data_IF_191809859689
#
_entry.id   IF_191809859689
#
_cell.length_a   1.000
_cell.length_b   1.000
_cell.length_c   1.000
_cell.angle_alpha   90.00
_cell.angle_beta   90.00
_cell.angle_gamma   90.00
#
_symmetry.space_group_name_H-M   'P 1'
#
loop_
_entity.id
_entity.type
_entity.pdbx_description
1 polymer ?
#
# COMPACT_ATOMS: atom_id res chain seq x y z
N UNK A 1 -12.72 4.98 11.58
CA UNK A 1 -11.29 5.19 10.86
C UNK A 1 -11.69 4.15 9.98
N UNK A 2 -11.15 4.30 8.72
CA UNK A 2 -10.99 2.88 7.75
C UNK A 2 -9.91 1.80 7.89
N UNK A 3 -9.89 1.10 8.07
CA UNK A 3 -9.27 -0.77 8.50
C UNK A 3 -9.22 -1.12 7.40
N UNK A 4 -7.87 -2.13 7.16
CA UNK A 4 -7.78 -3.00 5.46
C UNK A 4 -6.96 -4.15 6.42
N UNK A 5 -7.44 -5.14 5.64
CA UNK A 5 -6.56 -6.81 6.24
C UNK A 5 -5.86 -6.19 4.64
N UNK A 6 -4.25 -7.07 5.44
CA UNK A 6 -3.72 -7.08 3.96
C UNK A 6 -3.00 -8.61 4.04
N UNK A 7 -3.48 -9.66 2.92
CA UNK A 7 -2.38 -10.64 3.20
C UNK A 7 -1.57 -11.42 1.83
N UNK A 8 -0.37 -11.50 2.47
CA UNK A 8 0.60 -11.87 1.53
C UNK A 8 1.27 -13.03 1.85
N UNK A 9 0.75 -13.99 1.07
CA UNK A 9 1.85 -15.37 1.44
C UNK A 9 1.49 -16.15 2.34
N UNK A 10 0.16 -16.21 3.10
CA UNK A 10 -0.29 -16.89 4.22
C UNK A 10 -0.12 -16.26 5.56
N UNK A 11 -0.19 -14.58 5.29
CA UNK A 11 0.41 -13.54 6.79
C UNK A 11 -0.39 -12.76 5.92
N UNK A 12 -1.18 -12.39 7.30
CA UNK A 12 -2.42 -11.26 7.05
C UNK A 12 -2.09 -10.85 8.49
N UNK A 13 -2.16 -9.06 7.93
CA UNK A 13 -1.71 -8.05 8.75
C UNK A 13 -3.12 -6.80 9.10
N UNK A 14 -3.26 -5.95 9.56
CA UNK A 14 -3.91 -4.86 9.61
C UNK A 14 -3.62 -3.65 9.38
N UNK A 15 -4.00 -2.58 8.72
CA UNK A 15 -3.59 -1.60 8.66
C UNK A 15 -4.60 -0.28 8.57
N UNK A 16 -4.40 0.73 8.92
CA UNK A 16 -4.94 1.87 9.29
C UNK A 16 -4.90 2.73 7.68
N UNK A 17 -5.93 3.38 7.67
CA UNK A 17 -5.69 4.43 5.94
C UNK A 17 -5.71 5.76 6.94
N UNK A 18 -5.07 6.55 6.36
CA UNK A 18 -5.06 7.81 6.39
C UNK A 18 -6.18 8.91 5.93
N UNK A 19 -7.16 8.69 6.23
CA UNK A 19 -8.61 9.21 5.92
C UNK A 19 -8.63 11.23 6.15
N UNK A 20 -7.94 10.90 7.07
CA UNK A 20 -7.19 12.81 7.50
C UNK A 20 -6.57 13.40 6.73
N UNK A 21 -5.14 12.56 5.72
CA UNK A 21 -4.61 13.22 4.93
C UNK A 21 -4.79 13.08 3.18
N UNK A 22 -5.16 12.07 3.13
CA UNK A 22 -5.57 11.26 2.04
C UNK A 22 -7.51 11.39 1.63
N UNK A 23 -7.90 11.82 1.75
CA UNK A 23 -9.36 11.46 2.22
C UNK A 23 -10.02 10.84 1.05
N UNK A 24 -9.63 11.82 -0.43
CA UNK A 24 -10.03 11.45 -1.33
C UNK A 24 -9.61 9.90 -1.92
N UNK A 25 -7.94 9.49 -2.22
CA UNK A 25 -7.58 8.48 -2.74
C UNK A 25 -8.07 7.68 -1.44
N UNK A 26 -8.36 7.49 -0.03
CA UNK A 26 -8.65 6.71 0.45
C UNK A 26 -9.89 6.35 0.13
N UNK A 27 -10.51 6.77 -0.06
CA UNK A 27 -12.02 6.85 -0.28
C UNK A 27 -12.45 5.95 -1.78
N UNK A 28 -11.37 6.31 -2.28
CA UNK A 28 -11.58 5.53 -3.47
C UNK A 28 -11.01 3.94 -3.83
N UNK A 29 -9.89 3.99 -3.13
CA UNK A 29 -9.20 2.64 -2.46
C UNK A 29 -9.97 1.77 -1.67
N UNK A 30 -10.65 2.32 -0.87
CA UNK A 30 -12.08 1.97 -0.23
C UNK A 30 -12.87 1.16 -1.00
N UNK A 31 -13.85 2.40 -2.12
CA UNK A 31 -14.46 1.73 -3.45
C UNK A 31 -14.37 -0.03 -4.26
N UNK A 32 -12.93 0.57 -3.90
CA UNK A 32 -12.82 -0.29 -5.09
C UNK A 32 -12.18 -2.39 -4.18
N UNK A 33 -11.79 -1.93 -3.37
CA UNK A 33 -11.94 -3.10 -2.17
C UNK A 33 -13.58 -4.55 -2.08
N UNK A 34 -12.82 -5.31 -2.12
CA UNK A 34 -11.83 -6.25 -2.03
C UNK A 34 -10.92 -5.87 -3.35
N UNK A 35 -9.69 -5.89 -3.42
CA UNK A 35 -8.65 -5.99 -4.61
C UNK A 35 -7.64 -7.38 -4.04
N UNK A 36 -7.17 -7.79 -5.47
CA UNK A 36 -6.25 -8.59 -5.33
C UNK A 36 -4.96 -8.65 -6.57
N UNK A 37 -4.31 -8.93 -6.46
CA UNK A 37 -3.05 -8.91 -7.31
C UNK A 37 -1.73 -10.03 -7.37
N UNK A 38 -1.07 -9.89 -8.38
CA UNK A 38 0.32 -10.25 -8.27
C UNK A 38 1.28 -9.24 -7.93
N UNK A 39 2.08 -9.40 -6.99
CA UNK A 39 2.88 -8.39 -6.41
C UNK A 39 4.46 -9.08 -6.82
N UNK A 40 5.37 -7.55 -7.26
CA UNK A 40 6.87 -7.82 -7.42
C UNK A 40 7.55 -7.27 -6.48
N UNK A 41 8.58 -7.69 -6.12
CA UNK A 41 9.51 -6.67 -5.25
C UNK A 41 9.84 -5.37 -6.19
N UNK A 42 10.48 -4.18 -5.42
CA UNK A 42 10.71 -2.94 -6.26
C UNK A 42 12.25 -2.66 -5.45
N UNK A 43 13.40 -3.83 -5.81
CA UNK A 43 14.53 -3.53 -5.28
C UNK A 43 15.29 -2.60 -5.06
N UNK A 44 15.08 -1.90 -6.79
CA UNK A 44 15.88 -0.69 -6.90
C UNK A 44 15.24 0.62 -5.76
N UNK A 45 13.98 0.77 -5.43
CA UNK A 45 13.32 0.95 -4.48
C UNK A 45 13.31 0.89 -3.04
N UNK A 46 14.70 -0.37 -2.53
CA UNK A 46 15.02 -0.57 -1.43
C UNK A 46 14.11 -1.80 -1.04
N UNK A 47 13.53 -1.72 0.44
CA UNK A 47 12.38 -3.10 1.31
C UNK A 47 11.50 -2.85 0.83
N UNK A 48 10.73 -2.88 -0.36
CA UNK A 48 9.29 -2.37 -0.94
C UNK A 48 8.69 -3.13 -1.95
N UNK A 49 7.43 -3.56 -2.32
CA UNK A 49 7.05 -4.33 -3.55
C UNK A 49 6.14 -3.41 -4.02
N UNK A 50 5.26 -3.88 -4.74
CA UNK A 50 4.56 -3.22 -5.91
C UNK A 50 3.44 -4.08 -6.32
N UNK A 51 2.09 -3.61 -6.79
CA UNK A 51 1.09 -4.11 -7.56
C UNK A 51 1.64 -3.69 -9.07
N UNK A 52 0.57 -5.02 -9.67
CA UNK A 52 1.17 -4.95 -11.37
C UNK A 52 0.24 -4.44 -12.18
N UNK A 53 -0.91 -4.82 -11.61
CA UNK A 53 -2.85 -4.11 -12.22
C UNK A 53 -2.73 -3.10 -11.94
N UNK A 54 -3.01 -1.57 -12.53
CA UNK A 54 -3.31 -0.54 -12.22
C UNK A 54 -4.92 -0.44 -11.38
N UNK A 55 -4.69 0.22 -10.15
CA UNK A 55 -5.92 0.14 -9.49
C UNK A 55 -6.88 0.97 -10.08
N UNK A 56 -8.69 1.07 -10.06
CA UNK A 56 -9.58 1.83 -10.75
C UNK A 56 -9.57 3.24 -9.85
N UNK A 57 -8.31 3.43 -9.88
CA UNK A 57 -7.98 5.02 -8.67
C UNK A 57 -8.18 6.27 -9.93
N UNK A 58 -9.18 6.77 -10.28
CA UNK A 58 -9.03 7.87 -11.11
C UNK A 58 -9.44 9.28 -10.34
N UNK A 59 -8.54 9.86 -10.42
CA UNK A 59 -8.02 11.29 -9.92
C UNK A 59 -7.68 11.97 -10.48
N UNK A 60 -8.34 13.21 -10.35
CA UNK A 60 -8.23 14.50 -10.78
C UNK A 60 -6.79 15.14 -10.10
N UNK A 61 -6.03 14.32 -10.73
CA UNK A 61 -4.55 15.34 -10.33
C UNK A 61 -4.02 16.55 -10.05
N UNK A 62 -4.82 17.44 -11.25
CA UNK A 62 -4.54 18.36 -11.34
C UNK A 62 -4.81 19.87 -10.60
N UNK A 63 -6.16 18.97 -9.50
CA UNK A 63 -6.69 19.65 -8.37
C UNK A 63 -5.29 19.71 -7.26
N UNK A 64 -4.88 19.06 -6.90
CA UNK A 64 -3.67 18.68 -5.81
C UNK A 64 -2.33 19.69 -6.22
N UNK A 65 -1.86 20.29 -5.28
CA UNK A 65 -0.07 20.81 -5.31
C UNK A 65 0.64 19.44 -5.11
N UNK A 66 1.21 19.51 -5.92
CA UNK A 66 2.14 18.24 -6.31
C UNK A 66 1.83 17.36 -7.16
N UNK A 67 0.38 17.40 -7.95
CA UNK A 67 0.22 16.06 -8.59
C UNK A 67 -1.06 15.09 -7.39
N UNK A 68 -1.20 15.06 -6.06
CA UNK A 68 -0.99 13.95 -5.29
C UNK A 68 -1.87 14.68 -4.05
N UNK A 69 -2.51 13.59 -3.07
CA UNK A 69 -2.72 13.75 -1.87
C UNK A 69 -1.31 13.44 -1.08
N UNK A 70 -1.47 14.14 0.76
CA UNK A 70 -0.54 13.74 1.48
C UNK A 70 0.86 13.29 0.50
N UNK A 71 1.43 13.76 -0.21
CA UNK A 71 3.01 14.02 -0.93
C UNK A 71 3.97 13.44 0.08
N UNK A 72 4.57 12.27 -0.16
CA UNK A 72 5.57 11.79 0.97
C UNK A 72 7.10 11.14 -0.31
N UNK A 73 8.38 11.49 0.48
CA UNK A 73 9.32 11.48 -0.38
C UNK A 73 10.18 10.24 0.23
N UNK A 74 10.05 9.42 1.36
CA UNK A 74 10.46 8.60 1.89
C UNK A 74 9.67 7.77 2.82
N UNK A 75 10.03 6.09 2.95
CA UNK A 75 9.03 5.23 3.34
C UNK A 75 9.71 4.18 4.66
N UNK A 76 9.29 4.18 5.51
CA UNK A 76 9.67 3.57 6.50
C UNK A 76 8.77 2.05 6.37
N UNK A 77 9.41 0.95 7.27
CA UNK A 77 8.63 -0.73 7.97
C UNK A 77 6.86 -0.32 7.77
N UNK A 78 6.37 -0.60 7.14
CA UNK A 78 4.43 -0.84 7.44
C UNK A 78 3.73 0.34 5.92
N UNK A 79 4.58 1.36 5.89
CA UNK A 79 3.98 2.40 5.30
C UNK A 79 3.57 1.72 3.59
N UNK A 80 2.17 2.33 3.01
CA UNK A 80 1.68 2.05 2.16
C UNK A 80 1.22 3.15 1.29
N UNK A 81 1.81 3.14 0.39
CA UNK A 81 1.62 4.32 -0.89
C UNK A 81 1.15 4.24 -1.82
N UNK A 82 0.70 5.24 -2.70
CA UNK A 82 0.48 5.50 -4.01
C UNK A 82 1.03 6.28 -5.21
N UNK A 83 1.06 5.84 -6.05
CA UNK A 83 1.50 7.01 -7.42
C UNK A 83 0.45 6.86 -8.10
N UNK A 84 -0.72 8.39 -8.02
CA UNK A 84 -1.69 8.25 -9.10
C UNK A 84 -1.07 8.29 -10.50
N UNK A 85 -0.01 9.03 -10.96
CA UNK A 85 0.49 8.64 -12.37
C UNK A 85 0.28 7.79 -13.50
N UNK A 86 0.73 6.79 -12.24
CA UNK A 86 0.93 4.99 -12.71
C UNK A 86 -0.36 4.57 -11.97
N UNK A 87 -0.83 4.84 -11.09
CA UNK A 87 -2.12 3.92 -10.83
C UNK A 87 -1.32 2.58 -9.48
N UNK A 88 -0.37 3.00 -8.80
CA UNK A 88 0.18 1.84 -8.43
C UNK A 88 0.23 1.89 -6.96
N UNK A 89 0.61 0.76 -6.21
CA UNK A 89 0.09 0.67 -4.73
C UNK A 89 1.17 0.27 -4.70
N UNK A 90 1.88 0.51 -3.35
CA UNK A 90 3.15 -0.17 -3.01
C UNK A 90 3.21 0.08 -1.64
N UNK A 91 3.58 -1.09 -1.04
CA UNK A 91 3.83 -1.60 0.48
C UNK A 91 5.36 -1.67 0.76
N UNK A 92 5.76 -0.67 1.78
CA UNK A 92 7.31 -1.04 2.34
C UNK A 92 6.82 -1.88 3.45
N UNK A 93 8.74 -2.71 3.23
CA UNK A 93 8.29 -3.91 4.60
C UNK A 93 9.94 -3.50 5.25
N UNK A 94 10.17 -2.27 4.84
CA UNK A 94 11.64 -2.05 5.45
C UNK A 94 12.11 -0.12 4.91
N UNK A 95 12.99 0.45 4.98
CA UNK A 95 13.31 1.59 4.55
C UNK A 95 13.33 1.68 3.18
N UNK A 96 12.75 2.59 2.30
CA UNK A 96 12.54 2.92 1.17
C UNK A 96 12.59 4.02 0.81
N UNK A 97 12.67 3.85 -0.73
CA UNK A 97 12.26 5.26 -1.45
C UNK A 97 11.58 4.82 -2.62
N UNK A 98 10.13 5.43 -3.34
CA UNK A 98 10.26 4.74 -3.99
C UNK A 98 10.76 5.77 -5.12
N UNK A 99 11.18 4.86 -6.40
CA UNK A 99 12.17 5.42 -7.17
C UNK A 99 11.88 4.17 -8.87
N UNK A 100 11.93 5.01 -9.43
CA UNK A 100 12.28 4.75 -11.13
C UNK A 100 13.43 5.53 -11.90
N UNK A 101 13.42 4.96 -13.30
CA UNK A 101 15.00 5.28 -14.17
C UNK A 101 15.11 6.99 -13.87
N UNK A 102 14.27 7.83 -13.33
CA UNK A 102 14.04 8.80 -13.06
C UNK A 102 15.08 9.86 -11.62
N UNK A 103 14.88 8.51 -11.07
CA UNK A 103 15.60 8.53 -9.43
C UNK A 103 14.07 9.10 -8.73
N UNK A 104 14.11 9.34 -7.24
CA UNK A 104 13.29 9.49 -5.92
C UNK A 104 11.94 10.27 -6.46
N UNK A 105 10.88 9.38 -6.18
CA UNK A 105 9.83 10.17 -6.80
C UNK A 105 8.75 10.71 -5.33
N UNK A 106 8.21 11.43 -5.32
CA UNK A 106 6.87 11.81 -4.39
C UNK A 106 5.72 10.58 -4.68
N UNK A 107 5.22 10.41 -3.50
CA UNK A 107 4.26 9.30 -3.61
C UNK A 107 3.38 9.73 -2.77
N UNK A 108 2.01 9.40 -2.81
CA UNK A 108 0.71 9.47 -1.69
C UNK A 108 1.21 8.60 -0.99
N UNK A 109 1.31 8.93 0.73
CA UNK A 109 0.95 8.22 1.96
C UNK A 109 -0.48 7.70 2.13
N UNK A 110 -0.80 6.61 1.93
CA UNK A 110 -1.94 5.98 1.97
C UNK A 110 -2.37 5.63 3.50
N UNK A 111 -1.86 4.97 4.36
CA UNK A 111 -1.78 4.71 5.69
C UNK A 111 -0.59 3.66 5.82
N UNK A 112 -0.78 2.61 7.12
CA UNK A 112 0.10 1.94 7.52
C UNK A 112 0.02 0.79 8.34
N UNK A 113 0.89 -0.30 8.34
CA UNK A 113 0.94 -1.29 8.98
C UNK A 113 0.60 -1.63 10.63
N UNK A 114 0.21 -1.40 11.12
CA UNK A 114 0.24 -1.73 12.78
C UNK A 114 -0.25 -2.87 13.07
N UNK A 115 0.12 -4.34 12.92
CA UNK A 115 0.30 -4.85 13.87
C UNK A 115 1.56 -6.29 13.07
N UNK A 116 1.86 -7.46 13.42
CA UNK A 116 2.48 -8.41 12.84
C UNK A 116 3.58 -8.04 11.45
N UNK A 117 3.97 -6.88 11.81
CA UNK A 117 4.95 -6.68 10.41
C UNK A 117 6.21 -7.41 10.22
N UNK A 118 6.74 -8.19 11.64
CA UNK A 118 8.41 -8.72 11.51
C UNK A 118 7.85 -9.94 10.39
N UNK A 119 6.18 -10.55 10.90
CA UNK A 119 5.96 -12.02 9.77
C UNK A 119 5.40 -11.98 8.71
N UNK A 120 4.95 -10.56 8.22
CA UNK A 120 4.77 -9.75 7.23
C UNK A 120 5.93 -9.17 6.16
N UNK A 121 6.97 -8.41 6.92
CA UNK A 121 7.92 -8.11 6.39
C UNK A 121 8.95 -9.71 5.79
N UNK A 122 9.10 -10.41 6.39
CA UNK A 122 9.18 -12.07 6.09
C UNK A 122 8.95 -12.65 4.90
N UNK A 123 7.69 -12.47 4.69
CA UNK A 123 7.41 -12.72 3.29
C UNK A 123 7.27 -12.26 2.22
N UNK A 124 7.48 -10.67 2.41
CA UNK A 124 7.67 -9.51 1.87
C UNK A 124 8.93 -9.52 0.84
N UNK A 125 10.04 -9.88 2.04
CA UNK A 125 11.10 -9.99 1.56
C UNK A 125 11.82 -11.01 0.68
N UNK A 126 10.96 -12.27 0.94
CA UNK A 126 10.88 -12.76 -0.16
C UNK A 126 10.74 -12.70 -1.52
N UNK A 127 9.77 -12.07 -2.06
CA UNK A 127 9.39 -11.63 -3.44
C UNK A 127 10.41 -11.77 -4.14
N UNK A 128 11.56 -11.31 -3.68
CA UNK A 128 13.05 -10.88 -4.30
C UNK A 128 13.34 -12.07 -5.25
N UNK A 129 13.18 -13.11 -4.26
CA UNK A 129 14.22 -14.36 -4.66
C UNK A 129 12.95 -15.40 -5.26
N UNK A 130 11.43 -15.06 -4.94
CA UNK A 130 10.83 -16.65 -4.87
C UNK A 130 9.63 -16.10 -6.24
N UNK A 131 9.71 -14.55 -6.73
CA UNK A 131 9.13 -14.30 -7.79
C UNK A 131 7.47 -13.68 -7.14
N UNK A 132 6.82 -13.10 -7.97
CA UNK A 132 5.67 -12.80 -7.82
C UNK A 132 4.64 -13.42 -7.01
N UNK A 133 3.72 -12.97 -5.81
CA UNK A 133 2.98 -13.61 -4.57
C UNK A 133 1.70 -13.07 -4.66
N UNK A 134 0.90 -13.44 -4.66
CA UNK A 134 -0.69 -12.75 -4.35
C UNK A 134 -0.80 -11.97 -3.26
N UNK A 135 -1.49 -10.70 -3.49
CA UNK A 135 -1.73 -9.71 -2.75
C UNK A 135 -3.11 -10.07 -2.53
N UNK A 136 -3.47 -9.61 -1.20
CA UNK A 136 -4.94 -9.39 -1.28
C UNK A 136 -5.62 -8.12 -0.43
N UNK A 137 -6.60 -7.32 -0.26
CA UNK A 137 -6.33 -5.99 0.57
C UNK A 137 -7.85 -6.21 0.35
N UNK A 138 -8.55 -5.89 1.70
CA UNK A 138 -9.83 -6.57 1.90
C UNK A 138 -10.44 -5.17 3.26
N UNK A 139 -11.92 -4.77 3.16
CA UNK A 139 -11.93 -3.91 4.26
C UNK A 139 -12.36 -4.63 5.62
N UNK A 140 -11.70 -4.70 6.44
CA UNK A 140 -12.42 -4.73 8.03
C UNK A 140 -13.54 -3.74 8.23
N UNK A 141 -14.74 -4.41 8.46
CA UNK A 141 -15.47 -3.47 8.76
C UNK A 141 -15.66 -3.52 10.37
N UNK A 142 -16.16 -2.68 11.28
CA UNK A 142 -16.27 -2.85 12.76
C UNK A 142 -17.15 -3.58 13.19
N UNK A 143 -17.81 -4.60 12.30
CA UNK A 143 -18.59 -5.79 13.54
C UNK A 143 -18.04 -7.04 13.03
N UNK A 144 -16.70 -7.04 12.16
CA UNK A 144 -15.94 -8.00 12.35
C UNK A 144 -14.98 -8.19 12.92
N UNK A 145 -14.77 -7.05 13.61
CA UNK A 145 -13.21 -6.62 14.33
C UNK A 145 -13.60 -6.82 15.76
N UNK A 146 -14.78 -6.89 16.52
CA UNK A 146 -15.53 -7.87 17.58
C UNK A 146 -15.29 -9.25 17.83
N UNK A 147 -14.44 -9.89 18.17
CA UNK A 147 -14.25 -10.85 18.62
C UNK A 147 -14.83 -10.98 19.62
N UNK A 148 -15.81 -11.90 19.51
CA UNK A 148 -17.01 -12.69 20.85
C UNK A 148 -15.74 -12.60 21.91
N UNK A 149 -15.95 -12.31 22.85
CA UNK A 149 -14.78 -12.77 24.30
C UNK A 149 -15.31 -14.20 24.89
#
# INVERSE_FOLDING_TARGET
>A
MKTIAIELDGVSVRAVLYEDRAPITVGKLWECLPFEDRVTHAKWSGGMFHTNTELPIDLDVARFPFGMENPVGFQTPGDIVYLPAIRELAIAYGEARFSWVTGAMLVTGLGRIEDDLAAFAGKAERLQWDGAKTLVLRRIDARTDATPR
#
